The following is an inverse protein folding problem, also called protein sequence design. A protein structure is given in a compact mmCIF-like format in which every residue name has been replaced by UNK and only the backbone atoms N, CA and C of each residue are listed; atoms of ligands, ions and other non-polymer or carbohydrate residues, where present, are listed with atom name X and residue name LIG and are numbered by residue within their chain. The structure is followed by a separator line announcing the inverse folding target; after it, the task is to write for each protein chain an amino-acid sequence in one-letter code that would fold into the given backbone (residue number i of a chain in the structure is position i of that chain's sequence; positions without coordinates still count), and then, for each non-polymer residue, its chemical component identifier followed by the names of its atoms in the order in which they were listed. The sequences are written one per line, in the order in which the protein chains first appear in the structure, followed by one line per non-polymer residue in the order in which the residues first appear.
data_IF_492520458551
#
_entry.id   IF_492520458551
#
_cell.length_a   1.000
_cell.length_b   1.000
_cell.length_c   1.000
_cell.angle_alpha   90.00
_cell.angle_beta   90.00
_cell.angle_gamma   90.00
#
_symmetry.space_group_name_H-M   'P 1'
#
loop_
_entity.id
_entity.type
_entity.pdbx_description
1 polymer ?
#
# COMPACT_ATOMS: atom_id res chain seq x y z
N UNK A 1 2.43 4.46 24.13
CA UNK A 1 2.12 3.03 23.28
C UNK A 1 1.99 2.26 22.57
N UNK A 2 2.64 1.70 21.58
CA UNK A 2 1.62 1.36 20.53
C UNK A 2 0.83 0.38 20.88
N UNK A 3 -0.37 0.11 20.26
CA UNK A 3 -1.32 -0.59 20.16
C UNK A 3 -1.08 -2.08 19.63
N UNK A 4 -1.52 -3.30 20.17
CA UNK A 4 -1.71 -4.71 19.66
C UNK A 4 -1.52 -4.72 17.83
N UNK A 5 -0.83 -5.47 17.72
CA UNK A 5 -0.27 -5.70 16.13
C UNK A 5 -1.75 -5.82 15.58
N UNK A 6 -1.94 -5.81 14.16
CA UNK A 6 -2.99 -5.79 13.38
C UNK A 6 -2.37 -7.11 12.61
N UNK A 7 -2.88 -8.54 12.34
CA UNK A 7 -2.28 -9.75 11.40
C UNK A 7 -3.68 -10.35 11.30
N UNK A 8 -3.43 -10.37 9.41
CA UNK A 8 -4.41 -10.65 9.01
C UNK A 8 -4.19 -12.07 7.74
N UNK A 9 -4.68 -12.96 8.26
CA UNK A 9 -4.20 -14.37 7.35
C UNK A 9 -5.49 -14.78 6.99
N UNK A 10 -5.17 -15.34 5.26
CA UNK A 10 -6.74 -16.10 4.79
C UNK A 10 -8.34 -15.20 4.94
N UNK A 11 -7.75 -13.29 4.86
CA UNK A 11 -8.83 -13.02 4.88
C UNK A 11 -9.55 -12.12 3.19
N UNK A 12 -10.88 -12.08 3.21
CA UNK A 12 -11.30 -11.51 2.64
C UNK A 12 -11.61 -10.51 2.55
N UNK A 13 -11.11 -9.12 1.84
CA UNK A 13 -11.42 -7.95 2.22
C UNK A 13 -11.96 -7.09 0.86
N UNK A 14 -12.91 -7.53 0.52
CA UNK A 14 -13.69 -6.99 -0.83
C UNK A 14 -14.44 -5.81 -0.76
N UNK A 15 -14.46 -5.27 -1.50
CA UNK A 15 -15.92 -4.13 -1.87
C UNK A 15 -16.14 -3.16 -0.87
N UNK A 16 -15.31 -3.38 -0.21
CA UNK A 16 -15.19 -2.30 0.98
C UNK A 16 -14.97 -0.42 0.84
N UNK A 17 -15.46 0.63 1.35
CA UNK A 17 -15.46 1.77 0.83
C UNK A 17 -15.50 2.66 2.17
N UNK A 18 -14.64 3.93 1.99
CA UNK A 18 -14.38 5.29 2.78
C UNK A 18 -14.35 6.44 2.18
N UNK A 19 -15.81 6.74 2.15
CA UNK A 19 -16.56 7.81 1.28
C UNK A 19 -15.73 9.34 1.93
N UNK A 20 -14.97 9.62 2.79
CA UNK A 20 -14.66 10.47 3.24
C UNK A 20 -13.36 10.70 3.98
N UNK A 21 -12.12 9.37 3.78
CA UNK A 21 -11.21 8.94 4.72
C UNK A 21 -10.04 8.58 3.39
N UNK A 22 -9.06 7.74 4.25
CA UNK A 22 -8.31 6.94 3.98
C UNK A 22 -8.74 5.45 4.37
N UNK A 23 -7.84 4.12 3.29
CA UNK A 23 -7.90 3.09 3.80
C UNK A 23 -9.58 2.12 3.71
N UNK A 24 -10.06 1.82 2.60
CA UNK A 24 -11.55 1.57 2.33
C UNK A 24 -11.85 0.24 3.05
N UNK A 25 -10.49 -0.45 2.93
CA UNK A 25 -11.21 -1.85 3.95
C UNK A 25 -10.22 -1.63 5.25
N UNK A 26 -8.91 -0.97 5.48
CA UNK A 26 -8.09 -0.63 6.17
C UNK A 26 -7.16 0.40 6.76
N UNK A 27 -7.53 1.07 7.53
CA UNK A 27 -6.85 2.36 8.31
C UNK A 27 -6.14 2.05 9.83
N UNK A 28 -4.25 1.86 9.64
CA UNK A 28 -3.76 1.56 10.48
C UNK A 28 -3.21 2.73 11.07
N UNK A 29 -2.89 3.36 12.28
CA UNK A 29 -1.77 4.09 13.11
C UNK A 29 -1.42 3.85 13.72
N UNK A 30 -0.24 3.54 13.86
CA UNK A 30 1.08 3.45 15.16
C UNK A 30 0.72 1.78 15.54
N UNK A 31 0.82 1.21 14.88
CA UNK A 31 0.62 -0.58 15.13
C UNK A 31 1.33 -0.99 14.20
N UNK A 32 1.95 -2.05 13.78
CA UNK A 32 2.25 -3.24 13.20
C UNK A 32 1.54 -4.25 12.34
N UNK A 33 1.48 -3.92 11.18
CA UNK A 33 0.48 -4.66 10.22
C UNK A 33 0.77 -5.79 9.60
N UNK A 34 0.18 -6.80 9.23
CA UNK A 34 0.68 -8.01 8.49
C UNK A 34 -0.34 -8.41 7.61
N UNK A 35 -0.09 -8.26 6.61
CA UNK A 35 -1.32 -9.17 5.90
C UNK A 35 -0.46 -10.03 4.55
N UNK A 36 -0.77 -11.36 5.08
CA UNK A 36 -0.40 -12.64 4.72
C UNK A 36 -1.43 -13.87 4.23
N UNK A 37 -1.06 -14.61 3.73
CA UNK A 37 -1.39 -16.20 3.10
C UNK A 37 -2.54 -16.35 2.61
N UNK A 38 -2.12 -15.89 1.24
CA UNK A 38 -3.84 -15.87 0.37
C UNK A 38 -5.23 -14.94 0.89
N UNK A 39 -4.60 -13.85 1.85
CA UNK A 39 -5.14 -13.10 1.76
C UNK A 39 -5.76 -11.93 0.85
N UNK A 40 -7.71 -12.12 0.43
CA UNK A 40 -7.70 -11.51 -1.05
C UNK A 40 -7.99 -10.09 -0.63
N UNK A 41 -7.42 -8.86 -1.66
CA UNK A 41 -8.05 -7.29 -1.21
C UNK A 41 -8.45 -7.10 -2.26
N UNK A 42 -9.56 -7.16 -2.92
CA UNK A 42 -10.01 -6.39 -3.52
C UNK A 42 -11.42 -5.66 -3.84
N UNK A 43 -11.42 -4.54 -4.95
CA UNK A 43 -12.69 -3.69 -5.23
C UNK A 43 -12.64 -2.80 -4.14
N UNK A 44 -11.56 -2.36 -3.09
CA UNK A 44 -11.89 -1.17 -2.24
C UNK A 44 -11.86 0.01 -2.80
N UNK A 45 -12.21 0.65 -1.56
CA UNK A 45 -11.85 1.97 -2.54
C UNK A 45 -11.77 2.82 -1.37
N UNK A 46 -11.15 4.50 -1.45
CA UNK A 46 -10.84 5.70 -0.36
C UNK A 46 -11.14 6.72 -1.28
N UNK A 47 -12.03 7.37 -0.95
CA UNK A 47 -12.11 9.28 -1.25
C UNK A 47 -10.50 9.93 -1.18
N UNK A 48 -9.40 9.54 -0.29
CA UNK A 48 -8.75 10.01 -0.51
C UNK A 48 -7.56 8.66 -0.84
N UNK A 49 -6.45 8.64 0.31
CA UNK A 49 -4.95 7.31 0.38
C UNK A 49 -5.97 6.38 0.15
N UNK A 50 -4.83 4.93 -0.04
CA UNK A 50 -4.51 3.99 -0.03
C UNK A 50 -6.33 3.09 -0.32
N UNK A 51 -6.76 3.19 -1.43
CA UNK A 51 -8.26 2.31 -1.83
C UNK A 51 -8.09 0.88 -1.24
N UNK A 52 -7.42 0.14 -0.31
CA UNK A 52 -7.51 -0.69 -0.12
C UNK A 52 -7.23 -0.54 1.28
N UNK A 53 -5.62 -0.27 1.74
CA UNK A 53 -4.68 -0.02 2.85
C UNK A 53 -4.42 1.06 3.06
N UNK A 54 -4.77 1.70 4.04
CA UNK A 54 -3.61 2.85 4.86
C UNK A 54 -2.88 2.53 5.93
N UNK A 55 -1.80 2.86 6.06
CA UNK A 55 -0.94 2.52 7.11
C UNK A 55 -0.10 3.93 7.62
N UNK A 56 0.21 4.57 9.25
CA UNK A 56 0.96 5.34 9.36
C UNK A 56 1.52 5.35 10.57
N UNK A 57 2.17 6.10 10.76
CA UNK A 57 3.46 5.92 12.05
C UNK A 57 3.45 4.69 12.31
N UNK A 58 3.22 3.65 11.43
CA UNK A 58 3.73 1.84 11.69
C UNK A 58 4.63 2.36 11.18
N UNK A 59 5.69 0.87 12.39
CA UNK A 59 7.18 0.61 12.31
C UNK A 59 7.34 -0.34 11.23
N UNK A 60 6.31 -1.25 11.01
CA UNK A 60 6.62 -2.49 10.59
C UNK A 60 5.66 -2.32 9.36
N UNK A 61 5.45 -2.80 8.10
CA UNK A 61 4.01 -2.99 7.18
C UNK A 61 5.16 -4.44 6.44
N UNK A 62 4.11 -5.52 6.66
CA UNK A 62 4.84 -6.84 5.80
C UNK A 62 3.40 -7.35 5.25
N UNK A 63 3.65 -7.34 3.71
CA UNK A 63 2.64 -8.09 2.86
C UNK A 63 3.29 -9.21 1.91
N UNK A 64 2.67 -10.45 1.94
CA UNK A 64 2.90 -11.78 1.69
C UNK A 64 2.06 -12.94 1.16
N UNK A 65 2.10 -13.02 -0.03
CA UNK A 65 1.18 -14.15 -0.53
C UNK A 65 0.18 -13.90 -0.86
N UNK A 66 -0.07 -12.51 -1.55
CA UNK A 66 -1.22 -11.55 -1.41
C UNK A 66 -1.51 -11.06 -2.77
N UNK A 67 -3.36 -10.82 -3.18
CA UNK A 67 -3.20 -10.70 -4.32
C UNK A 67 -4.20 -8.97 -3.88
N UNK A 68 -3.53 -7.82 -4.34
CA UNK A 68 -4.35 -6.50 -4.63
C UNK A 68 -4.86 -6.18 -5.66
N UNK A 69 -6.22 -6.09 -6.10
CA UNK A 69 -6.57 -6.23 -7.44
C UNK A 69 -8.10 -5.31 -7.16
N UNK A 70 -7.61 -4.46 -8.37
CA UNK A 70 -9.06 -3.69 -8.51
C UNK A 70 -9.19 -2.36 -7.36
N UNK A 71 -8.36 -1.79 -6.75
CA UNK A 71 -8.86 -1.20 -5.72
C UNK A 71 -8.54 0.39 -6.05
N UNK A 72 -9.22 1.16 -5.69
CA UNK A 72 -9.16 2.64 -6.13
C UNK A 72 -9.00 3.87 -5.13
N UNK A 73 -7.93 4.51 -5.45
CA UNK A 73 -7.70 6.05 -3.85
C UNK A 73 -8.32 7.19 -5.16
N UNK A 74 -8.19 7.96 -4.45
CA UNK A 74 -8.47 9.42 -5.38
C UNK A 74 -7.14 9.73 -5.09
N UNK A 75 -6.54 10.74 -4.16
CA UNK A 75 -5.56 10.87 -4.45
C UNK A 75 -4.21 9.66 -4.71
N UNK A 76 -3.64 9.19 -3.46
CA UNK A 76 -2.42 8.27 -3.94
C UNK A 76 -2.85 6.55 -3.36
N UNK A 77 -1.67 5.71 -4.02
CA UNK A 77 -1.67 4.60 -3.64
C UNK A 77 -2.70 3.68 -3.76
N UNK A 78 -3.17 3.58 -5.06
CA UNK A 78 -4.89 3.18 -5.75
C UNK A 78 -4.70 1.34 -4.98
N UNK A 79 -4.22 0.53 -4.48
CA UNK A 79 -4.20 -0.43 -3.27
C UNK A 79 -3.69 0.15 -2.14
N UNK A 80 -2.41 0.39 -1.77
CA UNK A 80 -1.80 0.34 -0.33
C UNK A 80 -1.07 1.78 -0.66
N UNK A 81 -1.44 2.88 0.85
CA UNK A 81 -0.38 3.91 0.60
C UNK A 81 -0.15 3.95 2.48
N UNK A 82 1.50 4.26 2.38
CA UNK A 82 1.95 4.08 3.67
C UNK A 82 2.88 5.63 3.33
N UNK A 83 2.22 6.06 4.82
CA UNK A 83 3.14 6.99 5.17
C UNK A 83 3.83 6.91 6.74
N UNK A 84 5.56 6.77 6.11
CA UNK A 84 6.14 6.72 7.12
C UNK A 84 6.78 8.27 7.66
N UNK A 85 6.42 9.06 7.36
CA UNK A 85 6.56 10.68 8.09
C UNK A 85 6.16 10.65 9.81
N UNK A 86 5.56 9.70 10.54
CA UNK A 86 4.98 10.22 11.61
C UNK A 86 5.76 9.06 12.41
N UNK A 87 6.43 8.67 12.21
CA UNK A 87 7.59 7.22 13.00
C UNK A 87 7.66 7.26 13.93
N UNK A 88 7.25 6.79 15.39
CA UNK A 88 7.57 7.61 16.47
C UNK A 88 8.93 6.82 16.81
N UNK A 89 9.57 6.02 16.16
CA UNK A 89 10.85 5.42 16.53
C UNK A 89 11.95 5.93 15.36
N UNK A 90 12.16 7.18 14.67
CA UNK A 90 13.32 7.80 13.70
C UNK A 90 12.90 7.52 12.30
N UNK A 91 12.06 7.48 11.67
CA UNK A 91 11.43 7.61 10.36
C UNK A 91 12.03 5.82 9.84
N UNK A 92 12.10 4.93 10.73
CA UNK A 92 13.08 3.88 10.11
C UNK A 92 11.36 2.87 9.61
N UNK A 93 10.47 2.68 8.79
CA UNK A 93 10.01 1.74 8.51
C UNK A 93 10.57 0.49 7.91
N UNK A 94 10.23 -0.55 8.08
CA UNK A 94 10.48 -1.59 6.80
C UNK A 94 9.20 -2.35 6.38
N UNK A 95 9.42 -2.07 5.09
CA UNK A 95 8.08 -2.65 4.69
C UNK A 95 8.65 -3.95 3.71
N UNK A 96 8.64 -4.73 3.92
CA UNK A 96 8.38 -6.31 3.62
C UNK A 96 7.73 -6.58 2.17
N UNK A 97 7.56 -6.74 1.40
CA UNK A 97 6.59 -7.21 0.08
C UNK A 97 7.26 -8.28 -0.75
N UNK A 98 6.42 -9.75 -0.32
CA UNK A 98 6.97 -10.90 -0.78
C UNK A 98 5.58 -11.57 -1.81
N UNK A 99 5.50 -12.01 -3.05
CA UNK A 99 4.75 -12.62 -3.65
C UNK A 99 3.69 -12.16 -3.80
N UNK A 100 3.71 -10.96 -4.09
CA UNK A 100 2.31 -9.89 -4.22
C UNK A 100 2.01 -9.27 -5.48
N UNK A 101 1.02 -9.63 -5.57
CA UNK A 101 0.19 -9.47 -7.06
C UNK A 101 -0.92 -8.53 -6.84
N UNK A 102 -0.10 -6.95 -7.36
CA UNK A 102 -1.04 -5.74 -7.64
C UNK A 102 -1.55 -5.44 -8.66
N UNK A 103 -2.86 -5.72 -9.22
CA UNK A 103 -3.09 -5.63 -10.40
C UNK A 103 -4.39 -4.51 -10.87
N UNK A 104 -4.26 -3.35 -12.09
CA UNK A 104 -5.46 -2.82 -12.09
C UNK A 104 -6.32 -2.24 -11.07
N UNK A 105 -5.01 -1.60 -10.17
CA UNK A 105 -5.73 -0.62 -9.10
C UNK A 105 -5.45 0.86 -9.79
N UNK A 106 -5.68 1.78 -8.98
CA UNK A 106 -6.00 3.00 -9.51
C UNK A 106 -6.36 4.15 -8.63
N UNK A 107 -5.14 5.17 -9.07
CA UNK A 107 -4.92 6.36 -8.31
C UNK A 107 -5.74 7.64 -9.38
N UNK A 108 -7.29 8.01 -9.03
CA UNK A 108 -7.91 8.48 -9.70
C UNK A 108 -7.47 10.37 -10.21
N UNK A 109 -6.95 11.15 -8.88
CA UNK A 109 -6.64 12.24 -9.40
C UNK A 109 -5.06 12.32 -8.72
N UNK A 110 -4.54 11.41 -8.50
CA UNK A 110 -3.22 11.55 -8.52
C UNK A 110 -1.90 10.89 -8.37
N UNK A 111 -0.95 10.07 -7.68
CA UNK A 111 -0.07 9.15 -8.00
C UNK A 111 0.38 7.74 -7.55
N UNK A 112 0.63 7.28 -8.23
CA UNK A 112 1.41 5.52 -7.91
C UNK A 112 0.21 4.81 -7.67
N UNK A 113 -0.54 4.11 -8.91
CA UNK A 113 -1.95 3.33 -8.79
C UNK A 113 -1.67 2.06 -8.38
N UNK A 114 -0.97 1.97 -7.44
CA UNK A 114 -1.23 0.69 -6.67
C UNK A 114 -0.28 0.55 -5.16
N UNK A 115 0.84 1.16 -5.04
CA UNK A 115 1.60 1.32 -4.36
C UNK A 115 2.13 2.79 -4.14
N UNK A 116 1.99 3.74 -3.22
CA UNK A 116 2.41 4.83 -2.59
C UNK A 116 3.33 5.09 -1.33
N UNK A 117 4.38 5.05 -1.49
CA UNK A 117 5.00 5.12 0.01
C UNK A 117 5.80 6.46 0.00
N UNK A 118 5.66 7.23 1.59
CA UNK A 118 5.89 8.78 1.77
C UNK A 118 7.01 8.09 2.85
N UNK A 119 7.59 9.01 2.56
CA UNK A 119 8.81 9.20 3.57
C UNK A 119 9.61 7.73 4.31
N UNK A 120 9.71 6.71 3.49
CA UNK A 120 10.32 5.59 3.80
C UNK A 120 11.85 5.69 4.26
N UNK A 121 12.23 6.02 5.12
CA UNK A 121 13.77 5.80 5.02
C UNK A 121 14.46 4.51 5.23
N UNK A 122 13.62 3.82 5.71
CA UNK A 122 14.09 2.14 6.26
C UNK A 122 14.09 1.43 4.88
N UNK A 123 14.15 -0.15 5.48
CA UNK A 123 14.46 -1.20 4.32
C UNK A 123 12.51 -1.08 3.45
N UNK A 124 13.52 -1.07 2.66
CA UNK A 124 12.01 -1.65 1.19
C UNK A 124 12.55 -3.03 0.61
N UNK A 125 11.60 -4.03 0.32
CA UNK A 125 11.89 -4.79 0.07
C UNK A 125 10.78 -5.36 -1.20
N UNK A 126 10.99 -5.51 -2.24
CA UNK A 126 9.69 -6.60 -3.08
C UNK A 126 10.44 -7.42 -4.16
N UNK A 127 10.03 -8.30 -3.75
CA UNK A 127 10.67 -9.94 -3.99
C UNK A 127 9.38 -10.70 -4.52
N UNK A 128 9.61 -11.71 -5.72
CA UNK A 128 8.72 -12.56 -6.28
C UNK A 128 7.47 -11.79 -6.82
N UNK A 129 7.31 -10.37 -6.60
CA UNK A 129 6.32 -9.18 -6.87
C UNK A 129 5.64 -8.77 -7.92
N UNK A 130 4.78 -8.76 -8.07
CA UNK A 130 4.31 -8.35 -9.84
C UNK A 130 3.45 -6.94 -9.54
N UNK A 131 3.30 -5.93 -11.18
CA UNK A 131 2.69 -4.78 -10.54
C UNK A 131 2.04 -4.87 -12.09
N UNK A 132 0.99 -5.46 -12.23
CA UNK A 132 0.20 -5.01 -13.34
C UNK A 132 -1.12 -4.53 -13.71
N UNK A 133 -0.61 -3.49 -14.91
CA UNK A 133 -1.97 -2.61 -15.40
C UNK A 133 -2.49 -1.63 -14.34
N UNK A 134 -1.68 -1.32 -13.49
CA UNK A 134 -1.95 -0.34 -12.29
C UNK A 134 -1.96 1.35 -13.33
N UNK A 135 -2.98 1.86 -12.98
CA UNK A 135 -3.17 3.59 -12.84
C UNK A 135 -3.48 4.46 -12.29
N UNK A 136 -1.88 5.49 -12.50
CA UNK A 136 -2.31 7.10 -11.81
C UNK A 136 -2.64 7.76 -12.79
N UNK A 137 -3.13 8.76 -12.23
CA UNK A 137 -3.41 9.80 -13.31
C UNK A 137 -2.46 10.79 -13.37
N UNK A 138 -1.34 11.03 -12.46
CA UNK A 138 -0.41 11.78 -12.60
C UNK A 138 1.21 10.93 -12.37
N UNK A 139 2.44 11.24 -13.00
CA UNK A 139 3.36 10.89 -13.06
C UNK A 139 4.04 11.17 -11.42
N UNK A 140 4.79 9.98 -11.01
CA UNK A 140 5.44 10.61 -10.10
C UNK A 140 6.98 11.47 -10.44
N UNK A 141 7.28 12.08 -9.53
CA UNK A 141 8.39 13.23 -10.01
C UNK A 141 9.74 12.10 -9.17
N UNK A 142 10.55 11.84 -9.64
CA UNK A 142 11.78 11.36 -9.30
C UNK A 142 12.69 11.93 -8.38
N UNK A 143 12.60 13.26 -8.72
CA UNK A 143 13.20 14.09 -7.54
C UNK A 143 12.74 14.31 -6.54
N UNK A 144 11.98 14.16 -5.84
CA UNK A 144 10.77 14.39 -4.76
C UNK A 144 11.20 13.13 -3.79
N UNK A 145 11.42 11.82 -4.34
CA UNK A 145 11.44 10.52 -3.84
C UNK A 145 12.64 9.54 -4.52
N UNK A 146 13.67 9.57 -3.69
CA UNK A 146 14.98 8.57 -3.93
C UNK A 146 14.33 6.89 -3.91
N UNK A 147 13.19 6.71 -3.68
CA UNK A 147 12.22 5.64 -3.14
C UNK A 147 11.54 5.00 -4.39
N UNK A 148 10.73 5.63 -5.00
CA UNK A 148 9.58 5.20 -5.96
C UNK A 148 10.31 4.27 -7.28
N UNK A 149 10.39 3.27 -7.05
CA UNK A 149 10.51 2.14 -7.81
C UNK A 149 9.33 0.88 -8.19
N UNK A 150 8.14 1.47 -8.68
CA UNK A 150 7.28 -0.12 -8.75
C UNK A 150 6.85 -0.13 -10.34
N UNK A 151 7.60 0.40 -11.31
CA UNK A 151 7.63 0.47 -12.31
C UNK A 151 8.52 -0.80 -12.73
N UNK A 152 8.62 -2.59 -12.36
CA UNK A 152 8.92 -3.45 -12.54
C UNK A 152 8.66 -3.77 -14.06
N UNK A 153 9.82 -3.45 -14.81
CA UNK A 153 10.23 -3.99 -15.78
C UNK A 153 9.63 -5.46 -16.29
N UNK A 154 8.37 -5.44 -16.84
CA UNK A 154 8.35 -7.20 -17.29
C UNK A 154 9.03 -7.62 -18.59
N UNK A 155 10.10 -7.85 -18.64
CA UNK A 155 10.96 -8.53 -19.44
C UNK A 155 10.43 -10.08 -19.49
N UNK A 156 9.74 -9.87 -20.69
CA UNK A 156 9.18 -10.87 -21.77
C UNK A 156 8.39 -10.18 -23.01
#
# INVERSE_FOLDING_TARGET
MQGPPLNLSRCNLTDNTATGGQGGAIYSSSVNVTVVDFTLVRNNSASQEGGALYTTGSPLLTVADTTMSSNSAGAAGGALYVDASVNVQGDRLTLAAHNITAVGNQATSGQAGAFFLKSVRGSLLFDASKAIKNRAATSVKVEEQLQLMALVHTNR
#
